data_IF_569117356758
#
_entry.id   IF_569117356758
#
_cell.length_a   1.000
_cell.length_b   1.000
_cell.length_c   1.000
_cell.angle_alpha   90.00
_cell.angle_beta   90.00
_cell.angle_gamma   90.00
#
_symmetry.space_group_name_H-M   'P 1'
#
loop_
_entity.id
_entity.type
_entity.pdbx_description
1 polymer ?
#
# COMPACT_ATOMS: atom_id res chain seq x y z
N UNK A 1 24.47 2.64 2.79
CA UNK A 1 22.88 2.00 3.27
C UNK A 1 22.08 2.07 1.93
N UNK A 2 22.36 1.05 1.38
CA UNK A 2 20.87 1.29 0.35
C UNK A 2 19.62 1.30 1.21
N UNK A 3 19.39 2.22 0.94
CA UNK A 3 17.43 2.98 0.81
C UNK A 3 16.52 1.81 -0.24
N UNK A 4 15.71 1.41 0.70
CA UNK A 4 15.15 0.42 -0.66
C UNK A 4 14.56 0.63 -2.10
N UNK A 5 14.28 1.97 -1.84
CA UNK A 5 14.21 2.51 -3.37
C UNK A 5 14.64 2.44 -4.50
N UNK A 6 15.83 1.64 -3.93
CA UNK A 6 17.07 1.36 -5.62
C UNK A 6 16.67 0.16 -6.22
N UNK A 7 17.14 -0.77 -4.90
CA UNK A 7 16.16 -2.53 -5.43
C UNK A 7 14.68 -2.41 -5.77
N UNK A 8 13.73 -1.26 -5.43
CA UNK A 8 12.99 -1.31 -5.91
C UNK A 8 12.73 -0.82 -7.31
N UNK A 9 13.54 -0.15 -8.12
CA UNK A 9 13.45 0.69 -9.14
C UNK A 9 13.94 -0.42 -10.27
N UNK A 10 14.95 -1.18 -9.62
CA UNK A 10 15.70 -2.11 -10.40
C UNK A 10 15.01 -3.24 -11.05
N UNK A 11 14.12 -3.85 -9.35
CA UNK A 11 13.60 -4.70 -9.85
C UNK A 11 12.08 -5.08 -10.40
N UNK A 12 11.62 -3.58 -9.58
CA UNK A 12 10.47 -3.58 -10.80
C UNK A 12 9.61 -1.75 -11.57
N UNK A 13 10.64 -1.07 -10.69
CA UNK A 13 10.21 0.71 -11.14
C UNK A 13 10.18 1.04 -12.54
N UNK A 14 11.77 0.11 -12.74
CA UNK A 14 12.11 0.48 -14.18
C UNK A 14 11.31 -0.28 -15.50
N UNK A 15 10.21 -1.27 -15.12
CA UNK A 15 9.35 -1.81 -15.93
C UNK A 15 8.24 -1.74 -15.95
N UNK A 16 7.79 -0.93 -14.42
CA UNK A 16 6.13 -0.22 -14.39
C UNK A 16 6.46 1.30 -15.41
N UNK A 17 7.36 1.98 -14.93
CA UNK A 17 7.45 2.97 -16.11
C UNK A 17 7.77 3.18 -17.50
N UNK A 18 8.29 1.58 -18.00
CA UNK A 18 8.61 1.60 -19.35
C UNK A 18 7.10 1.24 -20.00
N UNK A 19 6.69 0.53 -19.00
CA UNK A 19 4.98 0.20 -19.68
C UNK A 19 3.76 1.43 -19.62
N UNK A 20 3.97 2.36 -18.71
CA UNK A 20 2.77 2.79 -18.19
C UNK A 20 2.97 4.39 -17.98
N UNK A 21 4.03 4.63 -18.44
CA UNK A 21 4.27 6.12 -18.43
C UNK A 21 4.48 6.70 -19.96
N UNK A 22 3.92 7.83 -20.09
CA UNK A 22 3.89 8.31 -21.86
C UNK A 22 5.22 9.20 -21.61
N UNK A 23 6.32 8.41 -22.56
CA UNK A 23 7.26 9.05 -22.92
C UNK A 23 8.54 8.12 -22.09
N UNK A 24 8.16 7.61 -20.97
CA UNK A 24 8.80 6.38 -20.34
C UNK A 24 10.10 7.00 -19.76
N UNK A 25 11.26 6.45 -19.52
CA UNK A 25 12.31 6.85 -18.46
C UNK A 25 12.36 8.46 -19.34
N UNK A 26 12.38 9.20 -20.30
CA UNK A 26 12.42 10.56 -20.37
C UNK A 26 11.62 11.74 -19.65
N UNK A 27 10.08 11.62 -19.19
CA UNK A 27 9.69 12.46 -18.67
C UNK A 27 9.85 11.83 -17.10
N UNK A 28 10.11 12.84 -16.34
CA UNK A 28 10.00 12.79 -14.50
C UNK A 28 9.00 12.86 -14.02
N UNK A 29 8.57 11.88 -13.11
CA UNK A 29 7.59 11.96 -12.10
C UNK A 29 7.25 13.28 -11.64
N UNK A 30 8.04 14.22 -11.42
CA UNK A 30 7.95 15.55 -11.20
C UNK A 30 7.03 16.23 -11.98
N UNK A 31 7.87 15.98 -13.45
CA UNK A 31 6.26 16.60 -14.40
C UNK A 31 5.09 15.94 -14.54
N UNK A 32 4.92 14.99 -13.73
CA UNK A 32 3.63 14.64 -14.18
C UNK A 32 2.73 14.35 -12.98
N UNK A 33 3.11 14.97 -11.50
CA UNK A 33 2.73 15.22 -10.09
C UNK A 33 2.70 16.48 -9.98
N UNK A 34 1.81 17.39 -8.74
CA UNK A 34 2.31 18.21 -8.04
C UNK A 34 2.81 17.98 -6.95
N UNK A 35 3.68 18.86 -6.84
CA UNK A 35 4.40 18.92 -5.95
C UNK A 35 4.08 18.29 -4.19
N UNK A 36 2.69 18.53 -4.09
CA UNK A 36 2.04 18.24 -2.60
C UNK A 36 1.52 16.64 -2.67
N UNK A 37 1.53 16.27 -4.16
CA UNK A 37 0.47 14.71 -4.46
C UNK A 37 1.50 13.55 -3.77
N UNK A 38 2.41 13.85 -3.26
CA UNK A 38 3.04 12.83 -2.50
C UNK A 38 3.71 12.60 -1.31
N UNK A 39 4.22 11.53 -0.57
CA UNK A 39 5.35 11.98 0.48
C UNK A 39 6.49 11.61 0.34
N UNK A 40 7.18 12.87 0.76
CA UNK A 40 8.95 12.41 1.17
C UNK A 40 9.38 12.45 2.58
N UNK A 41 9.99 11.91 3.15
CA UNK A 41 10.44 11.65 4.51
C UNK A 41 11.95 13.01 4.29
N UNK A 42 11.41 13.76 5.28
CA UNK A 42 12.94 15.12 5.14
C UNK A 42 13.99 14.76 5.27
N UNK A 43 14.27 13.20 5.89
CA UNK A 43 15.24 12.67 6.25
C UNK A 43 16.04 11.79 5.40
N UNK A 44 15.69 11.69 3.95
CA UNK A 44 15.61 10.82 3.24
C UNK A 44 16.48 11.28 1.92
N UNK A 45 16.99 10.95 1.14
CA UNK A 45 17.57 11.41 -0.03
C UNK A 45 16.55 11.81 -1.36
N UNK A 46 16.16 12.90 -1.47
CA UNK A 46 15.02 13.40 -2.84
C UNK A 46 15.11 11.88 -3.86
N UNK A 47 13.53 11.68 -4.02
CA UNK A 47 13.76 10.88 -5.36
C UNK A 47 14.19 11.31 -6.74
N UNK A 48 14.74 10.40 -7.17
CA UNK A 48 15.73 11.03 -8.23
C UNK A 48 14.54 11.38 -9.73
N UNK A 49 13.28 11.33 -9.20
CA UNK A 49 12.23 11.80 -10.17
C UNK A 49 12.15 10.16 -11.45
N UNK A 50 12.40 9.55 -11.44
CA UNK A 50 12.11 8.22 -12.18
C UNK A 50 11.61 7.01 -11.66
N UNK A 51 10.79 7.46 -10.65
CA UNK A 51 10.27 6.30 -9.98
C UNK A 51 9.28 6.51 -10.18
N UNK A 52 7.87 5.04 -10.14
CA UNK A 52 7.06 5.06 -10.78
C UNK A 52 6.39 6.08 -10.10
N UNK A 53 5.06 6.80 -10.60
CA UNK A 53 3.57 6.91 -9.74
C UNK A 53 2.83 5.87 -9.14
N UNK A 54 2.26 6.25 -7.92
CA UNK A 54 0.94 5.47 -7.68
C UNK A 54 0.14 4.85 -8.35
N UNK A 55 -0.44 5.64 -9.49
CA UNK A 55 -1.35 5.45 -10.41
C UNK A 55 -0.58 4.15 -11.46
N UNK A 56 0.71 4.45 -11.70
CA UNK A 56 1.55 3.78 -12.65
C UNK A 56 1.52 2.16 -11.88
N UNK A 57 2.30 2.46 -10.41
CA UNK A 57 1.92 1.07 -10.00
C UNK A 57 0.90 0.35 -9.38
N UNK A 58 -0.64 0.88 -9.50
CA UNK A 58 -1.58 0.60 -9.02
C UNK A 58 -2.16 -0.16 -10.53
N UNK A 59 -1.68 0.31 -11.84
CA UNK A 59 -2.11 -0.04 -12.81
C UNK A 59 -0.94 -1.43 -13.17
N UNK A 60 -0.25 -1.31 -12.60
CA UNK A 60 0.85 -2.43 -13.05
C UNK A 60 0.20 -3.81 -11.53
N UNK A 61 -0.21 -3.42 -10.71
CA UNK A 61 -0.90 -4.43 -9.77
C UNK A 61 -2.16 -5.02 -10.43
N UNK A 62 -2.93 -3.85 -11.13
CA UNK A 62 -4.25 -4.47 -11.96
C UNK A 62 -3.92 -5.78 -12.81
N UNK A 63 -2.84 -5.11 -14.05
CA UNK A 63 -2.58 -6.17 -15.15
C UNK A 63 -1.64 -7.14 -14.71
N UNK A 64 -1.21 -7.34 -13.26
CA UNK A 64 -0.51 -8.20 -12.71
C UNK A 64 -1.10 -9.74 -12.36
N UNK A 65 -0.52 -10.83 -13.76
CA UNK A 65 -0.76 -12.24 -13.12
C UNK A 65 -1.25 -12.66 -11.92
N UNK A 66 -1.86 -12.46 -10.31
CA UNK A 66 -0.84 -12.77 -8.87
C UNK A 66 -0.93 -13.94 -9.04
N UNK A 67 -1.56 -14.99 -9.43
CA UNK A 67 -1.59 -16.55 -8.92
C UNK A 67 0.09 -17.03 -10.11
N UNK A 68 0.24 -16.92 -10.87
CA UNK A 68 1.53 -16.98 -11.85
C UNK A 68 3.10 -16.26 -11.02
N UNK A 69 2.91 -14.91 -10.91
CA UNK A 69 4.46 -13.59 -10.70
C UNK A 69 3.78 -13.17 -9.70
N UNK A 70 2.57 -13.15 -8.39
CA UNK A 70 3.14 -12.27 -7.20
C UNK A 70 4.14 -12.73 -6.57
N UNK A 71 4.83 -11.43 -6.16
CA UNK A 71 5.73 -11.18 -5.28
C UNK A 71 5.42 -11.21 -4.04
N UNK A 72 5.95 -11.71 -3.41
CA UNK A 72 5.37 -11.68 -1.76
C UNK A 72 4.78 -10.32 -0.99
N UNK A 73 5.41 -9.37 -1.87
CA UNK A 73 5.11 -7.82 -1.24
C UNK A 73 3.41 -7.55 -1.49
N UNK A 74 3.23 -7.97 -2.60
CA UNK A 74 1.71 -7.98 -2.99
C UNK A 74 0.70 -9.11 -3.85
N UNK A 75 1.43 -10.16 -3.18
CA UNK A 75 -0.07 -11.49 -3.17
C UNK A 75 -0.99 -10.92 -2.43
N UNK A 76 -2.17 -11.54 -2.74
CA UNK A 76 -3.01 -11.51 -1.74
C UNK A 76 -3.02 -12.08 -0.42
N UNK A 77 -3.46 -11.89 0.92
CA UNK A 77 -3.39 -12.36 1.89
C UNK A 77 -4.14 -13.44 2.39
N UNK A 78 -5.12 -13.95 1.75
CA UNK A 78 -6.04 -14.96 1.72
C UNK A 78 -4.77 -16.14 0.97
N UNK A 79 -5.00 -15.85 -0.10
CA UNK A 79 -3.72 -16.79 -1.14
C UNK A 79 -2.54 -17.12 -0.03
N UNK A 80 -1.81 -15.69 0.46
CA UNK A 80 -0.15 -16.58 0.84
C UNK A 80 -0.21 -16.71 2.20
N UNK A 81 -1.39 -16.33 3.42
CA UNK A 81 -1.28 -17.27 4.37
C UNK A 81 -2.30 -17.88 4.78
N UNK A 82 -3.08 -18.63 3.37
CA UNK A 82 -4.09 -19.53 3.31
C UNK A 82 -5.40 -18.99 4.83
N UNK A 83 -5.68 -17.91 5.58
CA UNK A 83 -6.32 -17.98 6.80
C UNK A 83 -7.30 -18.96 6.66
N UNK A 84 -7.91 -19.42 6.11
CA UNK A 84 -9.16 -21.05 5.91
C UNK A 84 -8.43 -22.30 6.26
N UNK A 85 -7.18 -22.14 5.93
CA UNK A 85 -6.92 -23.59 6.02
C UNK A 85 -6.07 -24.06 7.43
N UNK A 86 -5.83 -22.80 8.26
CA UNK A 86 -5.10 -22.92 9.60
C UNK A 86 -6.10 -21.98 10.48
N UNK A 87 -5.98 -22.69 12.19
CA UNK A 87 -6.88 -22.43 13.15
C UNK A 87 -6.00 -21.45 13.80
N UNK A 88 -6.00 -20.04 13.30
CA UNK A 88 -5.17 -18.79 13.86
C UNK A 88 -5.91 -18.32 15.16
N UNK A 89 -5.16 -18.34 16.70
CA UNK A 89 -5.94 -18.17 17.17
C UNK A 89 -6.07 -16.79 18.09
N UNK A 90 -5.34 -15.51 16.97
CA UNK A 90 -5.54 -14.77 16.94
C UNK A 90 -4.44 -13.36 15.33
N UNK A 91 -5.86 -12.91 14.87
CA UNK A 91 -5.59 -12.09 13.94
C UNK A 91 -5.44 -10.41 13.87
N UNK A 92 -4.53 -10.08 14.01
CA UNK A 92 -4.34 -8.81 13.84
C UNK A 92 -4.29 -7.81 13.61
N UNK A 93 -4.32 -6.27 13.44
CA UNK A 93 -4.71 -5.54 12.47
C UNK A 93 -3.53 -4.49 12.57
N UNK A 94 -3.39 -3.41 11.63
CA UNK A 94 -1.86 -2.34 11.76
C UNK A 94 -2.06 -1.09 12.14
N UNK A 95 -3.67 -0.82 11.70
CA UNK A 95 -4.54 0.44 12.48
C UNK A 95 -4.64 0.09 14.05
N UNK A 96 -4.69 -1.26 14.52
CA UNK A 96 -4.75 -1.39 16.15
C UNK A 96 -3.70 -2.11 16.56
N UNK A 97 -2.28 -1.93 16.34
CA UNK A 97 -1.33 -3.12 16.29
C UNK A 97 -0.79 -3.02 17.63
N UNK A 98 -0.92 -1.98 18.40
CA UNK A 98 -0.95 -1.26 20.02
C UNK A 98 -1.52 -2.31 20.48
N UNK A 99 -2.90 -2.01 20.46
CA UNK A 99 -3.73 -2.91 21.29
C UNK A 99 -3.70 -4.40 21.14
N UNK A 100 -3.61 -5.00 19.56
CA UNK A 100 -3.29 -6.41 19.66
C UNK A 100 -2.22 -7.08 20.01
N UNK A 101 -1.35 -6.23 19.69
CA UNK A 101 0.23 -6.45 20.49
C UNK A 101 0.11 -6.78 22.11
N UNK A 102 -0.51 -5.92 22.65
CA UNK A 102 -1.02 -6.12 24.01
C UNK A 102 -1.47 -7.03 24.48
N UNK A 103 -2.73 -7.42 23.43
CA UNK A 103 -3.88 -8.84 23.18
C UNK A 103 -3.11 -10.57 23.37
N UNK A 104 -1.81 -10.10 22.08
CA UNK A 104 -1.33 -11.59 22.02
C UNK A 104 -0.27 -11.63 23.08
N UNK A 105 0.46 -10.36 23.72
CA UNK A 105 1.29 -10.63 24.89
C UNK A 105 0.71 -11.42 26.36
N UNK A 106 -0.37 -11.17 26.49
CA UNK A 106 -1.20 -11.39 27.83
C UNK A 106 -1.91 -12.79 27.13
N UNK A 107 -2.65 -13.31 26.24
CA UNK A 107 -3.11 -14.42 25.79
C UNK A 107 -1.35 -15.20 26.04
N UNK A 108 -0.33 -14.76 25.65
CA UNK A 108 0.77 -16.11 25.73
C UNK A 108 1.51 -15.70 27.44
N UNK A 109 1.15 -15.10 28.03
CA UNK A 109 1.23 -15.21 29.69
C UNK A 109 3.00 -14.52 29.70
N UNK A 110 3.27 -13.37 28.60
CA UNK A 110 4.70 -13.25 28.73
C UNK A 110 4.48 -11.63 28.42
N UNK A 111 3.53 -11.16 28.79
CA UNK A 111 3.62 -9.40 29.22
C UNK A 111 3.92 -8.00 30.05
N UNK A 112 4.57 -9.71 31.14
CA UNK A 112 5.58 -9.24 32.23
C UNK A 112 7.11 -8.85 31.67
N UNK A 113 7.45 -10.20 30.45
CA UNK A 113 8.79 -10.34 30.19
C UNK A 113 9.19 -9.37 28.91
N UNK A 114 8.33 -9.20 27.62
CA UNK A 114 8.15 -8.27 26.99
C UNK A 114 7.11 -6.87 26.74
N UNK A 115 7.94 -5.96 26.48
CA UNK A 115 6.92 -4.89 26.30
C UNK A 115 7.05 -4.61 24.90
N UNK A 116 5.62 -4.33 24.37
CA UNK A 116 5.91 -4.40 22.92
C UNK A 116 6.80 -2.32 22.43
N UNK A 117 7.21 -2.33 21.93
CA UNK A 117 8.06 -0.86 21.00
C UNK A 117 7.17 -0.58 19.19
N UNK A 118 6.83 -0.02 19.08
CA UNK A 118 6.94 0.47 17.94
C UNK A 118 8.02 0.97 17.51
N UNK A 119 8.05 0.06 16.33
CA UNK A 119 9.12 0.64 15.33
C UNK A 119 8.89 0.82 13.80
N UNK A 120 9.74 1.75 13.16
CA UNK A 120 9.14 1.91 11.96
C UNK A 120 7.50 2.70 11.67
N UNK A 121 7.53 3.73 12.23
CA UNK A 121 6.02 4.09 12.18
C UNK A 121 6.57 4.69 10.81
N UNK A 122 5.76 4.36 9.94
CA UNK A 122 5.63 4.96 8.04
C UNK A 122 4.92 6.28 8.23
N UNK A 123 3.81 6.52 9.51
CA UNK A 123 3.03 7.67 9.35
C UNK A 123 3.89 8.53 9.62
N UNK A 124 4.16 9.95 8.76
CA UNK A 124 4.71 10.75 9.08
C UNK A 124 4.55 11.77 10.07
N UNK A 125 5.05 12.39 11.11
CA UNK A 125 4.56 13.28 12.06
C UNK A 125 3.01 14.40 11.46
N UNK A 126 2.33 14.53 12.45
CA UNK A 126 1.13 15.52 11.65
C UNK A 126 0.72 14.97 10.51
N UNK A 127 0.45 13.76 10.25
CA UNK A 127 -0.20 13.37 9.02
C UNK A 127 -1.18 11.90 9.27
N UNK A 128 -2.47 11.58 9.00
CA UNK A 128 -2.70 10.49 9.42
C UNK A 128 -2.72 9.43 8.04
N UNK A 129 -3.41 7.97 8.34
CA UNK A 129 -3.22 7.33 7.25
C UNK A 129 -4.25 7.48 6.66
N UNK A 130 -5.67 8.18 6.84
CA UNK A 130 -6.20 8.65 6.03
C UNK A 130 -5.78 10.10 4.91
N UNK A 131 -5.17 10.82 5.58
CA UNK A 131 -4.49 11.91 4.47
C UNK A 131 -3.44 11.19 3.87
N UNK A 132 -2.67 10.42 4.06
CA UNK A 132 -2.11 9.41 3.23
C UNK A 132 -2.87 8.69 1.65
N UNK A 133 -4.22 8.20 2.58
CA UNK A 133 -4.75 7.26 2.06
C UNK A 133 -5.91 8.22 0.52
N UNK A 134 -6.07 9.40 1.32
CA UNK A 134 -6.99 10.74 0.35
C UNK A 134 -5.56 10.90 -0.40
N UNK A 135 -4.20 11.49 -0.89
CA UNK A 135 -3.30 11.76 -1.30
C UNK A 135 -3.49 11.14 -2.68
N UNK A 136 -2.70 9.56 -2.22
CA UNK A 136 -2.84 8.49 -3.37
C UNK A 136 -3.94 7.90 -4.05
N UNK A 137 -5.37 8.05 -3.52
CA UNK A 137 -6.01 7.70 -3.89
C UNK A 137 -6.93 8.34 -5.02
N UNK A 138 -6.60 10.16 -4.56
CA UNK A 138 -6.65 11.21 -5.36
C UNK A 138 -6.07 10.95 -7.12
N UNK A 139 -4.92 10.15 -6.83
CA UNK A 139 -4.30 9.92 -8.85
C UNK A 139 -4.78 8.74 -9.00
N UNK A 140 -6.37 8.09 -8.63
CA UNK A 140 -6.33 7.13 -9.45
C UNK A 140 -8.05 7.17 -10.04
N UNK A 141 -8.18 6.67 -11.01
CA UNK A 141 -9.77 6.51 -11.23
C UNK A 141 -10.92 5.94 -10.28
N UNK A 142 -12.19 6.07 -10.63
CA UNK A 142 -13.04 5.06 -10.02
C UNK A 142 -12.94 3.65 -10.38
N UNK A 143 -12.65 3.51 -11.78
CA UNK A 143 -12.30 2.52 -12.53
C UNK A 143 -10.93 1.72 -11.68
N UNK A 144 -10.32 2.49 -11.98
CA UNK A 144 -8.57 1.83 -11.15
C UNK A 144 -9.09 1.50 -9.74
N UNK A 145 -9.58 1.96 -9.10
CA UNK A 145 -9.88 1.36 -7.57
C UNK A 145 -10.92 0.68 -7.71
N UNK A 146 -12.02 0.23 -8.29
CA UNK A 146 -12.77 -0.90 -8.42
C UNK A 146 -12.05 -2.02 -8.98
N UNK A 147 -11.12 -1.99 -10.05
CA UNK A 147 -10.21 -3.05 -10.65
C UNK A 147 -9.50 -3.69 -9.59
N UNK A 148 -8.55 -2.73 -9.11
CA UNK A 148 -7.79 -3.39 -7.68
C UNK A 148 -8.28 -3.65 -6.66
N UNK A 149 -9.58 -2.87 -6.33
CA UNK A 149 -10.53 -4.16 -5.70
C UNK A 149 -10.87 -5.80 -5.62
N UNK A 150 -11.39 -5.42 -6.95
CA UNK A 150 -11.73 -7.08 -7.29
C UNK A 150 -10.85 -8.01 -7.44
N UNK A 151 -9.41 -7.41 -7.48
CA UNK A 151 -7.88 -8.28 -7.34
C UNK A 151 -8.10 -8.65 -5.70
N UNK A 152 -8.25 -7.95 -4.84
CA UNK A 152 -8.10 -8.23 -3.13
C UNK A 152 -9.23 -8.34 -2.75
N UNK A 153 -10.61 -8.62 -3.37
CA UNK A 153 -11.82 -8.04 -2.80
C UNK A 153 -12.05 -9.80 -1.22
N UNK A 154 -11.48 -10.32 -1.79
CA UNK A 154 -11.57 -11.83 -0.65
C UNK A 154 -10.89 -11.26 0.36
N UNK A 155 -9.56 -10.35 0.18
CA UNK A 155 -8.87 -9.87 1.54
C UNK A 155 -10.10 -8.98 1.99
N UNK A 156 -10.73 -7.92 1.66
CA UNK A 156 -11.83 -6.88 1.97
C UNK A 156 -12.46 -7.65 2.74
N UNK A 157 -12.96 -8.73 2.18
CA UNK A 157 -14.49 -9.37 2.71
C UNK A 157 -13.91 -10.04 4.34
N UNK A 158 -12.70 -10.77 4.05
CA UNK A 158 -12.31 -11.33 5.17
C UNK A 158 -11.47 -10.62 6.58
N UNK A 159 -11.28 -9.39 6.10
CA UNK A 159 -11.06 -8.98 6.91
C UNK A 159 -11.84 -7.79 7.36
N UNK A 160 -12.21 -7.27 6.80
CA UNK A 160 -13.71 -6.07 7.04
C UNK A 160 -13.22 -4.62 6.42
N UNK A 161 -12.86 -4.95 5.55
CA UNK A 161 -12.58 -3.78 4.92
C UNK A 161 -13.51 -3.44 4.17
N UNK A 162 -13.74 -2.23 3.69
CA UNK A 162 -14.81 -1.50 2.79
C UNK A 162 -14.01 -0.45 1.65
N UNK A 163 -14.25 -0.78 0.10
CA UNK A 163 -14.25 -0.30 -1.30
C UNK A 163 -14.40 1.41 -0.79
N UNK A 164 -15.54 1.85 -0.23
CA UNK A 164 -16.21 3.46 -0.27
C UNK A 164 -15.22 3.97 0.78
N UNK A 165 -14.39 3.63 1.19
CA UNK A 165 -13.46 4.40 2.36
C UNK A 165 -12.31 4.77 1.32
N UNK A 166 -12.42 4.36 0.33
CA UNK A 166 -11.20 4.82 -0.90
C UNK A 166 -11.90 5.43 -1.75
N UNK A 167 -12.61 5.00 -2.75
CA UNK A 167 -13.63 5.30 -3.33
C UNK A 167 -13.89 7.16 -3.37
N UNK A 168 -14.46 7.33 -2.61
CA UNK A 168 -14.55 9.13 -2.49
C UNK A 168 -13.51 9.75 -2.77
N UNK A 169 -12.31 9.12 -2.44
CA UNK A 169 -11.05 9.96 -2.61
C UNK A 169 -10.63 10.31 -4.01
N UNK A 170 -11.28 9.72 -5.23
CA UNK A 170 -10.40 8.93 -6.38
C UNK A 170 -11.26 10.82 -7.18
N UNK A 171 -10.45 10.56 -8.06
CA UNK A 171 -10.01 11.68 -9.44
C UNK A 171 -11.50 12.36 -10.28
N UNK A 172 -12.48 11.11 -9.98
CA UNK A 172 -13.44 11.33 -11.06
C UNK A 172 -14.41 11.11 -10.09
N UNK A 173 -14.72 10.61 -8.95
CA UNK A 173 -15.74 10.23 -7.23
C UNK A 173 -16.85 11.76 -8.06
N UNK A 174 -18.34 10.96 -8.25
CA UNK A 174 -18.99 12.01 -8.33
C UNK A 174 -20.18 11.41 -7.13
N UNK A 175 -20.46 12.19 -6.17
CA UNK A 175 -21.39 11.94 -5.15
C UNK A 175 -22.94 11.23 -5.63
N UNK A 176 -23.30 10.38 -5.55
CA UNK A 176 -24.50 10.57 -6.34
C UNK A 176 -25.53 10.83 -4.91
N UNK A 177 -26.02 11.53 -5.58
CA UNK A 177 -27.50 12.06 -4.82
C UNK A 177 -28.80 11.52 -4.48
#
# INVERSE_FOLDING_TARGET
REHGTEHFYRKFGARIVAKYRRGGNSTHSRELLPPDSYYWASDQPLPAGIEPTFREFVRYLIDLDLLSYADDHWIPVYLFCTPCLLRYDIIAKVETLQRDQLYTLRAANIDRLIKPRWQHRTVPAGTTTSDLARRYFSQLTTADVQKLYQKYQLDFELFGYKMDEYLKYTSDFKETL
#
